data_IF_403231707134
#
_entry.id   IF_403231707134
#
_cell.length_a   1.000
_cell.length_b   1.000
_cell.length_c   1.000
_cell.angle_alpha   90.00
_cell.angle_beta   90.00
_cell.angle_gamma   90.00
#
_symmetry.space_group_name_H-M   'P 1'
#
loop_
_entity.id
_entity.type
_entity.pdbx_description
1 polymer ?
#
# COMPACT_ATOMS: atom_id res chain seq x y z
N UNK A 1 7.33 25.36 -5.64
CA UNK A 1 6.95 25.47 -4.39
C UNK A 1 8.13 25.29 -3.24
N UNK A 2 8.24 26.40 -2.60
CA UNK A 2 9.22 26.59 -1.72
C UNK A 2 9.64 25.46 -0.82
N UNK A 3 10.92 25.18 -1.13
CA UNK A 3 11.76 24.11 -0.32
C UNK A 3 11.66 24.69 0.95
N UNK A 4 10.70 23.50 2.52
CA UNK A 4 10.73 23.30 3.41
C UNK A 4 10.03 22.15 4.06
N UNK A 5 11.04 22.01 5.56
CA UNK A 5 10.79 20.93 5.65
C UNK A 5 9.67 20.12 6.09
N UNK A 6 8.75 21.17 6.04
CA UNK A 6 7.38 21.04 6.36
C UNK A 6 6.74 20.62 4.78
N UNK A 7 6.59 21.24 3.90
CA UNK A 7 6.66 20.61 2.51
C UNK A 7 6.40 19.35 1.84
N UNK A 8 8.61 19.11 2.52
CA UNK A 8 8.80 17.61 2.17
C UNK A 8 8.54 16.45 2.88
N UNK A 9 8.04 16.55 4.00
CA UNK A 9 7.34 15.56 4.62
C UNK A 9 5.79 15.50 4.59
N UNK A 10 4.90 16.68 4.45
CA UNK A 10 3.83 16.53 3.50
C UNK A 10 3.43 16.02 2.45
N UNK A 11 4.80 15.80 1.58
CA UNK A 11 4.39 15.45 0.07
C UNK A 11 4.64 14.33 0.09
N UNK A 12 5.76 13.32 1.24
CA UNK A 12 5.83 12.05 1.71
C UNK A 12 4.90 11.26 2.63
N UNK A 13 4.54 12.03 3.30
CA UNK A 13 3.23 11.64 4.10
C UNK A 13 2.07 10.95 3.24
N UNK A 14 1.77 12.20 2.45
CA UNK A 14 0.62 12.10 1.40
C UNK A 14 0.43 10.90 -0.10
N UNK A 15 1.99 10.93 -0.58
CA UNK A 15 2.42 9.96 -1.18
C UNK A 15 2.51 8.51 -0.76
N UNK A 16 2.68 8.18 0.71
CA UNK A 16 2.42 7.16 1.32
C UNK A 16 1.10 6.05 1.67
N UNK A 17 0.76 7.61 1.63
CA UNK A 17 -1.26 7.16 2.42
C UNK A 17 -1.86 6.80 0.92
N UNK A 18 -1.22 7.80 -0.12
CA UNK A 18 -1.99 7.38 -1.65
C UNK A 18 -1.85 5.92 -1.98
N UNK A 19 -0.43 5.93 -1.81
CA UNK A 19 -0.42 4.62 -2.54
C UNK A 19 -0.69 3.22 -1.53
N UNK A 20 -0.52 3.00 0.01
CA UNK A 20 -1.51 2.20 0.83
C UNK A 20 -2.88 2.40 0.54
N UNK A 21 -3.87 3.44 0.37
CA UNK A 21 -5.13 3.51 -0.50
C UNK A 21 -5.50 2.50 -1.56
N UNK A 22 -4.19 3.05 -2.62
CA UNK A 22 -4.46 2.33 -4.07
C UNK A 22 -4.25 0.61 -3.51
N UNK A 23 -3.22 0.53 -3.10
CA UNK A 23 -2.69 -0.85 -2.63
C UNK A 23 -4.20 -1.46 -2.11
N UNK A 24 -4.76 -1.01 -0.77
CA UNK A 24 -5.94 -1.72 0.21
C UNK A 24 -7.05 -1.94 -0.58
N UNK A 25 -7.00 -0.89 -2.19
CA UNK A 25 -8.12 -1.26 -3.07
C UNK A 25 -8.32 -1.36 -4.42
N UNK A 26 -7.56 -0.54 -5.19
CA UNK A 26 -7.36 -0.89 -6.64
C UNK A 26 -6.45 -2.58 -6.68
N UNK A 27 -4.93 -2.43 -6.38
CA UNK A 27 -4.07 -3.08 -6.41
C UNK A 27 -4.96 -4.88 -5.66
N UNK A 28 -5.19 -4.72 -4.79
CA UNK A 28 -6.32 -5.91 -3.82
C UNK A 28 -7.12 -6.68 -4.95
N UNK A 29 -8.21 -5.74 -5.69
CA UNK A 29 -9.07 -6.60 -6.25
C UNK A 29 -8.53 -6.94 -7.77
N UNK A 30 -7.30 -6.51 -7.48
CA UNK A 30 -6.38 -6.90 -8.94
C UNK A 30 -5.75 -8.45 -8.79
N UNK A 31 -5.55 -8.07 -7.58
CA UNK A 31 -4.23 -9.75 -7.51
C UNK A 31 -5.50 -10.89 -6.87
N UNK A 32 -6.75 -10.56 -6.28
CA UNK A 32 -7.31 -11.56 -5.70
C UNK A 32 -8.58 -11.15 -5.95
N UNK A 33 -8.69 -11.58 -7.26
CA UNK A 33 -10.26 -11.30 -8.61
C UNK A 33 -11.31 -12.44 -7.73
N UNK A 34 -11.09 -13.19 -6.70
CA UNK A 34 -11.85 -14.12 -6.56
C UNK A 34 -11.13 -14.77 -4.89
N UNK A 35 -11.76 -13.96 -4.39
CA UNK A 35 -11.46 -14.48 -2.70
C UNK A 35 -12.16 -15.32 -1.99
N UNK A 36 -13.29 -15.87 -2.38
CA UNK A 36 -13.64 -17.32 -1.83
C UNK A 36 -12.83 -18.49 -2.17
N UNK A 37 -11.94 -18.32 -3.14
CA UNK A 37 -10.78 -19.48 -3.48
C UNK A 37 -10.08 -19.95 -2.51
N UNK A 38 -10.07 -19.01 -1.33
CA UNK A 38 -8.69 -19.36 -0.38
C UNK A 38 -9.85 -20.24 1.16
N UNK A 39 -10.72 -20.17 0.86
CA UNK A 39 -11.76 -20.62 1.45
C UNK A 39 -11.19 -22.36 1.60
N UNK A 40 -10.82 -22.76 0.67
CA UNK A 40 -10.27 -24.24 -0.14
C UNK A 40 -8.94 -24.37 -0.16
N UNK A 41 -8.02 -23.29 -0.74
CA UNK A 41 -6.73 -23.13 -0.74
C UNK A 41 -6.24 -22.12 -0.16
N UNK A 42 -4.31 -22.59 0.38
CA UNK A 42 -4.10 -21.90 0.97
C UNK A 42 -3.15 -20.88 0.13
N UNK A 43 -2.71 -19.58 1.01
CA UNK A 43 -2.22 -18.76 0.27
C UNK A 43 -0.64 -19.02 0.01
N UNK A 44 -0.05 -19.11 -1.28
CA UNK A 44 1.39 -19.34 -1.44
C UNK A 44 1.81 -18.28 -0.58
N UNK A 45 3.67 -19.01 -0.49
CA UNK A 45 4.21 -17.62 0.59
C UNK A 45 4.58 -15.56 0.05
N UNK A 46 4.42 -15.74 -1.17
CA UNK A 46 4.33 -14.62 -1.75
C UNK A 46 3.26 -13.86 -1.28
N UNK A 47 2.10 -14.28 -1.84
CA UNK A 47 0.80 -13.81 -0.81
C UNK A 47 0.58 -13.76 0.68
N UNK A 48 1.18 -14.56 1.24
CA UNK A 48 0.68 -14.67 2.94
C UNK A 48 2.06 -13.76 3.25
N UNK A 49 3.30 -13.24 2.89
CA UNK A 49 3.68 -11.79 3.30
C UNK A 49 2.67 -10.79 3.60
N UNK A 50 1.61 -10.50 2.22
CA UNK A 50 0.89 -9.17 2.23
C UNK A 50 -0.14 -9.50 2.74
N UNK A 51 -0.68 -10.60 3.07
CA UNK A 51 -2.15 -11.01 2.54
C UNK A 51 -2.28 -11.46 4.32
N UNK A 52 -3.35 -11.84 5.13
CA UNK A 52 -3.48 -12.47 6.21
C UNK A 52 -4.74 -12.61 6.24
N UNK A 53 -5.59 -13.85 6.35
CA UNK A 53 -6.94 -14.84 6.87
C UNK A 53 -7.06 -14.69 7.69
N UNK A 54 -8.38 -14.58 8.25
CA UNK A 54 -8.44 -14.53 9.49
C UNK A 54 -9.81 -15.11 9.76
N UNK A 55 -10.32 -15.20 11.03
CA UNK A 55 -12.39 -15.30 11.27
C UNK A 55 -13.14 -14.13 10.80
N UNK A 56 -12.39 -12.87 11.48
CA UNK A 56 -13.32 -11.77 11.23
C UNK A 56 -13.40 -10.90 9.59
N UNK A 57 -12.44 -11.93 9.25
CA UNK A 57 -13.08 -11.20 7.39
C UNK A 57 -13.59 -12.75 6.52
N UNK A 58 -14.07 -13.34 7.54
CA UNK A 58 -14.43 -14.60 6.68
C UNK A 58 -13.82 -15.78 6.06
N UNK A 59 -12.76 -15.31 6.58
CA UNK A 59 -11.27 -16.40 6.28
C UNK A 59 -10.75 -15.89 4.74
N UNK A 60 -11.64 -14.85 4.51
CA UNK A 60 -11.27 -14.05 2.81
C UNK A 60 -9.65 -13.38 2.96
N UNK A 61 -8.83 -13.70 2.24
CA UNK A 61 -7.71 -12.74 2.58
C UNK A 61 -7.81 -11.33 2.19
N UNK A 62 -7.15 -10.42 3.36
CA UNK A 62 -7.17 -9.28 3.87
C UNK A 62 -5.75 -8.52 3.70
N UNK A 63 -5.39 -7.31 3.03
CA UNK A 63 -3.63 -6.65 3.09
C UNK A 63 -3.50 -6.49 4.64
N UNK A 64 -2.18 -7.30 4.78
CA UNK A 64 -2.08 -6.97 6.33
C UNK A 64 -0.71 -6.16 6.37
N UNK A 65 0.12 -5.98 7.47
CA UNK A 65 0.66 -4.77 7.97
C UNK A 65 2.09 -4.47 7.25
N UNK A 66 2.73 -5.98 6.53
CA UNK A 66 3.50 -5.84 5.83
C UNK A 66 3.06 -4.68 4.44
N UNK A 67 1.77 -5.36 3.51
CA UNK A 67 1.36 -4.58 3.07
C UNK A 67 1.34 -3.02 3.11
N UNK A 68 0.65 -2.92 4.25
CA UNK A 68 1.02 -1.17 4.43
C UNK A 68 2.18 -0.52 4.10
N UNK A 69 3.07 -1.17 5.14
CA UNK A 69 4.36 -1.14 5.31
C UNK A 69 5.45 -0.46 4.28
N UNK A 70 5.04 -1.78 2.86
CA UNK A 70 5.84 -1.78 2.03
C UNK A 70 4.76 -0.47 0.54
N UNK A 71 3.51 -0.48 1.03
CA UNK A 71 2.71 0.08 0.16
C UNK A 71 3.28 1.85 0.50
N UNK A 72 3.27 2.36 1.79
CA UNK A 72 3.64 2.96 2.20
C UNK A 72 5.01 3.51 1.73
N UNK A 73 6.03 3.04 1.96
CA UNK A 73 7.21 3.11 1.75
C UNK A 73 7.35 3.68 0.21
N UNK A 74 6.83 2.87 -0.93
CA UNK A 74 6.92 2.89 -2.26
C UNK A 74 6.29 4.15 -2.50
N UNK A 75 4.85 4.67 -1.71
CA UNK A 75 4.64 5.70 -1.97
C UNK A 75 5.32 7.20 -1.57
N UNK A 76 5.68 7.20 -0.30
CA UNK A 76 6.38 8.02 0.23
C UNK A 76 7.68 8.09 -0.46
N UNK A 77 8.28 7.34 -0.94
CA UNK A 77 9.43 7.35 -2.36
C UNK A 77 8.95 8.06 -3.09
N UNK A 78 8.05 8.13 -3.84
CA UNK A 78 7.15 8.47 -5.34
C UNK A 78 6.53 10.12 -4.68
N UNK A 79 6.81 10.51 -3.63
CA UNK A 79 6.54 11.62 -2.96
C UNK A 79 7.30 12.83 -2.61
N UNK A 80 8.49 12.03 -2.05
CA UNK A 80 9.65 12.78 -2.39
C UNK A 80 10.24 13.19 -3.67
N UNK A 81 10.33 12.07 -4.53
CA UNK A 81 9.98 12.45 -5.92
C UNK A 81 9.90 13.80 -6.90
N UNK A 82 8.35 13.78 -6.48
CA UNK A 82 8.01 14.52 -6.49
C UNK A 82 7.99 15.55 -5.96
N UNK A 83 8.27 16.43 -4.70
CA UNK A 83 8.76 17.14 -3.97
C UNK A 83 9.58 17.86 -4.28
N UNK A 84 10.85 16.66 -5.26
CA UNK A 84 11.94 17.32 -5.34
C UNK A 84 12.00 17.98 -6.80
N UNK A 85 11.02 17.34 -7.50
CA UNK A 85 10.82 17.79 -9.05
C UNK A 85 10.24 19.48 -9.01
N UNK A 86 8.95 19.33 -7.95
CA UNK A 86 8.28 20.71 -7.93
C UNK A 86 9.28 21.86 -6.88
N UNK A 87 10.03 21.73 -6.19
CA UNK A 87 10.78 22.20 -5.07
C UNK A 87 12.05 22.86 -6.10
N UNK A 88 12.16 22.47 -7.12
CA UNK A 88 13.11 23.15 -8.13
C UNK A 88 12.70 24.69 -8.65
N UNK A 89 12.23 25.67 -7.86
CA UNK A 89 12.80 26.89 -8.10
C UNK A 89 13.41 27.75 -7.46
#
# INVERSE_FOLDING_TARGET
MKYTNFNKWLFIIIGGFIASIFSFTVLYYLLIPDLCYYHSHEMNYIMSLFFTAYPGSNGHPDPNLTNFIVSFLVGSLIGFVIFKKFSKN
#
